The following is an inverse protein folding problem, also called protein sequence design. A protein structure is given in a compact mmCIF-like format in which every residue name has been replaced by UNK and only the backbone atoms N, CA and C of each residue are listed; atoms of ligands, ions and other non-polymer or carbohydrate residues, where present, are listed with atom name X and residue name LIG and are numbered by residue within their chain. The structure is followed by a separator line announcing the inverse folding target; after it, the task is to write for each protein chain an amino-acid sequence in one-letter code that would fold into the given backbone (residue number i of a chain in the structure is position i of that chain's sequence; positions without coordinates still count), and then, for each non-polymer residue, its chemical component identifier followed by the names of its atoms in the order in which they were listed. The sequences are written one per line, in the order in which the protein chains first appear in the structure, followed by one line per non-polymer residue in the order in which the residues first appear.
data_IF_403250100750
#
_entry.id   IF_403250100750
#
_cell.length_a   1.000
_cell.length_b   1.000
_cell.length_c   1.000
_cell.angle_alpha   90.00
_cell.angle_beta   90.00
_cell.angle_gamma   90.00
#
_symmetry.space_group_name_H-M   'P 1'
#
loop_
_entity.id
_entity.type
_entity.pdbx_description
1 polymer ?
#
# COMPACT_ATOMS: atom_id res chain seq x y z
N UNK A 1 37.80 -47.60 20.95
CA UNK A 1 36.31 -47.85 21.62
C UNK A 1 35.75 -47.16 21.62
N UNK A 2 34.68 -47.12 20.60
CA UNK A 2 33.45 -46.08 19.84
C UNK A 2 32.75 -45.01 20.90
N UNK A 3 32.59 -43.89 20.82
CA UNK A 3 31.90 -43.04 21.64
C UNK A 3 31.38 -41.67 20.70
N UNK A 4 30.82 -41.74 19.71
CA UNK A 4 29.50 -41.54 19.63
C UNK A 4 28.85 -39.91 19.18
N UNK A 5 28.75 -39.88 18.36
CA UNK A 5 27.85 -38.40 17.93
C UNK A 5 27.28 -37.67 18.99
N UNK A 6 27.51 -36.33 19.28
CA UNK A 6 26.61 -35.36 19.29
C UNK A 6 27.70 -34.04 18.64
N UNK A 7 26.66 -32.82 18.57
CA UNK A 7 25.42 -32.61 18.16
C UNK A 7 25.41 -31.48 17.35
N UNK A 8 24.71 -31.62 15.90
CA UNK A 8 24.80 -30.50 15.27
C UNK A 8 23.81 -29.35 15.68
N UNK A 9 24.27 -27.90 16.04
CA UNK A 9 23.10 -26.98 15.34
C UNK A 9 24.28 -25.97 15.35
N UNK A 10 24.49 -25.51 13.67
CA UNK A 10 24.74 -23.99 12.93
C UNK A 10 23.60 -23.65 13.20
N UNK A 11 23.28 -22.38 13.92
CA UNK A 11 22.36 -21.90 14.17
C UNK A 11 21.98 -20.67 13.25
N UNK A 12 21.88 -21.07 11.82
CA UNK A 12 20.96 -20.42 10.62
C UNK A 12 20.27 -19.34 11.17
N UNK A 13 20.77 -18.09 11.91
CA UNK A 13 19.24 -16.93 11.94
C UNK A 13 19.70 -16.37 10.38
N UNK A 14 18.84 -17.05 9.73
CA UNK A 14 18.04 -16.38 8.42
C UNK A 14 17.96 -14.81 8.70
N UNK A 15 18.30 -13.86 8.86
CA UNK A 15 17.68 -12.74 9.12
C UNK A 15 17.18 -12.28 7.87
N UNK A 16 15.65 -12.52 7.66
CA UNK A 16 14.79 -12.25 7.04
C UNK A 16 14.37 -10.19 7.16
N UNK A 17 15.22 -9.55 6.35
CA UNK A 17 15.30 -8.21 5.99
C UNK A 17 13.65 -8.27 4.96
N UNK A 18 13.15 -7.95 5.44
CA UNK A 18 11.91 -7.61 4.51
C UNK A 18 12.35 -6.43 4.22
N UNK A 19 13.21 -5.89 3.06
CA UNK A 19 12.91 -4.71 2.32
C UNK A 19 11.86 -4.68 1.73
N UNK A 20 10.86 -3.39 2.10
CA UNK A 20 9.50 -2.89 1.66
C UNK A 20 10.36 -2.66 0.58
N UNK A 21 10.38 -3.47 -0.80
CA UNK A 21 10.66 -3.19 -2.22
C UNK A 21 9.51 -2.68 -3.12
N UNK A 22 10.13 -1.41 -4.16
CA UNK A 22 9.58 -1.06 -5.03
C UNK A 22 7.99 -1.96 -5.44
N UNK A 23 7.41 -1.40 -6.35
CA UNK A 23 6.38 -1.96 -7.82
C UNK A 23 6.98 -2.50 -8.48
N UNK A 24 7.63 -3.58 -8.75
CA UNK A 24 7.85 -4.54 -10.08
C UNK A 24 6.94 -4.21 -11.00
N UNK A 25 7.66 -3.95 -12.26
CA UNK A 25 7.32 -3.67 -13.35
C UNK A 25 6.31 -4.89 -14.00
N UNK A 26 4.56 -4.74 -13.78
CA UNK A 26 3.85 -6.13 -14.42
C UNK A 26 2.74 -5.58 -14.33
N UNK A 27 1.96 -6.24 -15.64
CA UNK A 27 0.82 -5.72 -15.52
C UNK A 27 0.14 -6.41 -14.62
N UNK A 28 -1.07 -5.09 -14.33
CA UNK A 28 -1.95 -5.88 -12.67
C UNK A 28 -2.87 -6.42 -13.19
N UNK A 29 -3.29 -7.16 -11.87
CA UNK A 29 -4.04 -8.33 -12.12
C UNK A 29 -5.48 -8.10 -12.29
N UNK A 30 -5.56 -7.02 -11.72
CA UNK A 30 -7.16 -6.23 -11.83
C UNK A 30 -6.95 -4.86 -11.43
N UNK A 31 -8.10 -4.46 -12.04
CA UNK A 31 -8.39 -2.77 -11.61
C UNK A 31 -8.16 -2.20 -10.54
N UNK A 32 -6.70 -1.75 -10.31
CA UNK A 32 -6.56 -0.89 -9.14
C UNK A 32 -5.85 -1.44 -8.87
N UNK A 33 -5.05 -2.34 -9.48
CA UNK A 33 -4.04 -3.17 -8.35
C UNK A 33 -2.62 -2.87 -9.03
N UNK A 34 -1.58 -3.29 -8.39
CA UNK A 34 -0.18 -2.77 -8.54
C UNK A 34 0.08 -3.51 -9.93
N UNK A 35 1.05 -2.04 -10.68
CA UNK A 35 1.38 -2.37 -11.88
C UNK A 35 0.67 -2.15 -13.01
N UNK A 36 1.08 -1.92 -13.91
CA UNK A 36 0.29 -0.80 -15.23
C UNK A 36 -0.66 -1.70 -15.99
N UNK A 37 -1.73 -1.19 -16.40
CA UNK A 37 -2.89 -1.02 -17.18
C UNK A 37 -2.92 -0.59 -18.35
N UNK A 38 -3.84 -0.81 -20.11
CA UNK A 38 -4.19 -0.65 -21.03
C UNK A 38 -5.34 -0.20 -21.43
N UNK A 39 -5.89 0.74 -21.87
CA UNK A 39 -7.59 0.56 -21.94
C UNK A 39 -6.99 1.47 -23.51
N UNK A 40 -7.70 1.04 -24.60
CA UNK A 40 -8.10 1.32 -25.60
C UNK A 40 -9.45 2.85 -25.89
N UNK A 41 -9.16 4.19 -26.11
CA UNK A 41 -10.13 4.88 -26.31
C UNK A 41 -10.38 5.06 -27.78
N UNK A 42 -9.83 4.37 -28.53
CA UNK A 42 -10.32 4.48 -30.16
C UNK A 42 -9.06 4.13 -30.71
N UNK A 43 -9.10 3.73 -31.89
CA UNK A 43 -7.86 3.33 -32.88
C UNK A 43 -6.29 3.43 -32.72
N UNK A 44 -5.99 4.50 -32.37
CA UNK A 44 -4.41 4.57 -32.24
C UNK A 44 -4.68 5.70 -30.78
N UNK A 45 -5.49 5.67 -29.84
CA UNK A 45 -6.08 6.61 -28.50
C UNK A 45 -6.19 5.47 -27.78
N UNK A 46 -4.76 5.33 -26.89
CA UNK A 46 -4.96 4.66 -25.46
C UNK A 46 -4.97 5.50 -24.39
N UNK A 47 -5.24 5.11 -23.15
CA UNK A 47 -4.63 5.24 -21.90
C UNK A 47 -3.86 4.54 -21.09
N UNK A 48 -2.50 4.50 -20.68
CA UNK A 48 -2.15 4.04 -19.91
C UNK A 48 -1.81 4.36 -18.21
N UNK A 49 -1.74 3.64 -17.53
CA UNK A 49 -2.17 3.61 -15.91
C UNK A 49 -1.25 3.22 -15.37
N UNK A 50 -0.35 3.20 -14.70
CA UNK A 50 0.50 2.62 -13.70
C UNK A 50 0.23 2.89 -11.95
N UNK A 51 0.09 1.93 -11.35
CA UNK A 51 -0.63 2.06 -9.65
C UNK A 51 0.78 1.38 -9.34
N UNK A 52 1.69 2.26 -8.52
CA UNK A 52 2.68 2.11 -7.43
C UNK A 52 2.14 1.79 -5.76
N UNK A 53 2.64 0.71 -5.22
CA UNK A 53 3.02 0.75 -3.61
C UNK A 53 2.76 1.70 -2.62
N UNK A 54 2.91 1.53 -1.20
CA UNK A 54 3.25 2.62 -0.57
C UNK A 54 5.14 3.20 -0.96
N UNK A 55 5.85 2.64 -1.14
CA UNK A 55 7.82 2.57 -1.22
C UNK A 55 7.91 2.31 -2.13
N UNK A 56 6.85 2.51 -3.71
CA UNK A 56 7.39 3.11 -4.72
C UNK A 56 7.73 4.71 -5.00
N UNK A 57 8.57 5.57 -5.50
CA UNK A 57 8.52 7.15 -5.80
C UNK A 57 7.71 7.41 -6.40
N UNK A 58 7.04 8.37 -6.48
CA UNK A 58 6.05 9.19 -7.73
C UNK A 58 6.95 9.23 -9.42
N UNK A 59 8.08 9.43 -8.92
CA UNK A 59 9.10 9.80 -10.24
C UNK A 59 8.81 8.20 -10.92
N UNK A 60 9.51 7.67 -10.24
CA UNK A 60 8.93 5.60 -10.68
C UNK A 60 8.02 5.15 -10.91
N UNK A 61 6.95 5.77 -10.67
CA UNK A 61 5.91 5.29 -11.54
C UNK A 61 5.20 6.19 -12.60
N UNK A 62 5.95 7.74 -12.61
CA UNK A 62 5.17 8.66 -13.86
C UNK A 62 6.23 7.79 -15.25
N UNK A 63 7.84 7.38 -14.68
CA UNK A 63 8.42 6.49 -15.61
C UNK A 63 8.46 5.37 -16.06
N UNK A 64 7.79 4.44 -15.31
CA UNK A 64 6.89 3.53 -15.50
C UNK A 64 5.84 3.11 -16.40
N UNK A 65 4.77 4.29 -16.19
CA UNK A 65 3.80 4.81 -16.72
C UNK A 65 4.39 5.20 -18.37
N UNK A 66 4.98 5.74 -18.58
CA UNK A 66 6.31 6.14 -19.79
C UNK A 66 6.54 5.11 -20.54
N UNK A 67 7.34 4.40 -20.06
CA UNK A 67 7.96 3.40 -20.51
C UNK A 67 7.00 2.26 -20.77
N UNK A 68 5.23 2.02 -20.29
CA UNK A 68 4.67 1.38 -20.87
C UNK A 68 4.46 1.90 -22.22
N UNK A 69 3.62 3.26 -21.98
CA UNK A 69 3.04 3.99 -23.27
C UNK A 69 4.03 3.90 -24.30
N UNK A 70 5.25 3.89 -24.21
CA UNK A 70 6.35 3.46 -25.53
C UNK A 70 6.85 1.71 -25.72
N UNK A 71 6.22 1.23 -25.10
CA UNK A 71 6.57 -0.48 -25.15
C UNK A 71 4.94 -1.00 -26.33
N UNK A 72 3.84 -0.17 -25.93
CA UNK A 72 2.51 -0.77 -25.90
C UNK A 72 2.43 -0.08 -27.83
N UNK A 73 3.26 1.57 -27.46
CA UNK A 73 3.58 2.53 -29.13
C UNK A 73 4.28 1.15 -30.12
N UNK A 74 5.56 0.89 -30.05
CA UNK A 74 6.05 -0.18 -30.78
C UNK A 74 5.22 -1.23 -30.73
N UNK A 75 4.80 -2.13 -29.86
CA UNK A 75 4.25 -3.28 -30.03
C UNK A 75 2.98 -3.17 -30.91
N UNK A 76 2.22 -1.80 -31.02
CA UNK A 76 0.95 -1.76 -31.82
C UNK A 76 1.57 -1.04 -33.48
N UNK A 77 3.05 -1.28 -33.53
CA UNK A 77 3.63 -0.78 -34.85
C UNK A 77 3.54 0.91 -35.24
N UNK A 78 3.69 1.48 -34.44
CA UNK A 78 3.71 2.90 -34.12
C UNK A 78 4.82 3.43 -33.70
N UNK A 79 5.80 4.56 -34.14
CA UNK A 79 7.12 5.21 -34.43
C UNK A 79 7.11 6.10 -33.17
N UNK A 80 5.96 6.35 -32.77
CA UNK A 80 6.00 7.98 -31.44
C UNK A 80 4.82 7.59 -31.25
N UNK A 81 4.54 8.74 -29.91
CA UNK A 81 3.24 8.69 -29.33
C UNK A 81 3.34 10.21 -28.74
N UNK A 82 2.23 10.95 -28.81
CA UNK A 82 1.99 12.23 -28.13
C UNK A 82 1.43 11.89 -26.85
N UNK A 83 1.31 12.56 -25.80
CA UNK A 83 0.96 12.68 -24.85
C UNK A 83 -0.41 13.69 -24.93
N UNK A 84 -1.16 13.15 -24.91
CA UNK A 84 -2.70 14.12 -25.05
C UNK A 84 -3.09 14.65 -23.45
N UNK A 85 -2.99 14.14 -22.59
CA UNK A 85 -3.62 13.99 -21.19
C UNK A 85 -2.51 13.31 -20.02
N UNK A 86 -2.38 14.35 -19.07
CA UNK A 86 -1.83 13.46 -17.83
C UNK A 86 -2.08 13.52 -16.13
N UNK A 87 -2.53 12.67 -15.58
CA UNK A 87 -3.25 12.08 -14.13
C UNK A 87 -2.00 11.91 -13.17
N UNK A 88 -1.89 12.56 -12.37
CA UNK A 88 -1.30 12.17 -10.82
C UNK A 88 -1.95 12.02 -10.31
N UNK A 89 -2.44 11.03 -9.28
CA UNK A 89 -3.32 10.95 -7.79
C UNK A 89 -2.41 10.27 -6.81
N UNK A 90 -2.66 10.47 -5.70
CA UNK A 90 -1.61 10.33 -4.57
C UNK A 90 -2.87 10.17 -3.37
N UNK A 91 -2.97 8.48 -3.18
CA UNK A 91 -3.70 8.24 -2.07
C UNK A 91 -2.68 7.67 -0.31
N UNK A 92 -3.43 8.52 -0.19
CA UNK A 92 -2.85 8.88 1.62
C UNK A 92 -3.77 7.66 2.39
N UNK A 93 -2.91 6.41 3.23
CA UNK A 93 -3.46 5.92 3.98
C UNK A 93 -2.82 5.88 5.60
N UNK A 94 -4.08 6.47 6.42
CA UNK A 94 -3.40 7.05 7.90
C UNK A 94 -4.13 5.54 8.69
N UNK A 95 -3.20 5.09 9.26
CA UNK A 95 -3.68 3.48 10.35
C UNK A 95 -3.31 4.06 11.50
N UNK A 96 -4.14 4.40 12.62
CA UNK A 96 -4.33 4.35 13.85
C UNK A 96 -4.60 2.81 14.69
N UNK A 97 -3.11 2.62 15.59
CA UNK A 97 -3.29 1.42 16.23
C UNK A 97 -3.32 1.96 17.92
N UNK A 98 -4.59 2.30 18.32
CA UNK A 98 -4.57 1.99 19.81
C UNK A 98 -4.52 0.80 20.78
N UNK A 99 -3.52 0.57 21.23
CA UNK A 99 -3.08 -0.50 22.20
C UNK A 99 -3.48 0.12 23.85
N UNK A 100 -4.63 0.08 24.46
CA UNK A 100 -5.05 0.20 25.31
C UNK A 100 -6.41 -0.51 26.03
N UNK A 101 -6.54 -0.49 27.00
CA UNK A 101 -7.82 -0.90 28.03
C UNK A 101 -8.46 0.34 28.44
N UNK A 102 -9.44 0.68 27.88
CA UNK A 102 -10.57 1.48 28.41
C UNK A 102 -10.89 1.47 29.73
N UNK A 103 -11.59 2.51 30.42
CA UNK A 103 -12.04 2.67 31.33
C UNK A 103 -13.51 1.72 32.06
N UNK A 104 -13.07 0.74 32.65
CA UNK A 104 -14.39 -0.17 33.21
C UNK A 104 -14.92 0.04 34.07
N UNK A 105 -16.47 0.04 34.08
CA UNK A 105 -17.41 0.31 34.94
C UNK A 105 -17.77 -1.04 35.67
N UNK A 106 -17.63 -1.24 36.87
CA UNK A 106 -17.96 -2.08 37.49
C UNK A 106 -19.22 -1.96 38.42
N UNK A 107 -20.27 -2.26 38.30
CA UNK A 107 -21.19 -2.00 39.23
C UNK A 107 -21.88 -3.67 40.40
N UNK A 108 -21.86 -3.28 41.50
CA UNK A 108 -21.59 -4.36 42.63
C UNK A 108 -22.72 -4.09 43.80
N UNK A 109 -23.43 -5.08 44.01
CA UNK A 109 -24.62 -5.16 44.75
C UNK A 109 -24.46 -5.94 45.65
N UNK A 110 -24.40 -5.72 47.17
CA UNK A 110 -24.50 -6.68 48.02
C UNK A 110 -25.62 -6.54 48.80
N UNK A 111 -26.53 -8.08 48.92
CA UNK A 111 -27.71 -8.05 49.88
C UNK A 111 -27.16 -8.82 51.27
N UNK A 112 -27.88 -8.21 52.31
CA UNK A 112 -27.71 -8.52 53.79
C UNK A 112 -28.74 -8.60 54.51
N UNK A 113 -29.32 -9.83 55.61
CA UNK A 113 -30.58 -9.31 55.64
C UNK A 113 -30.70 -9.38 57.53
N UNK A 114 -30.73 -7.73 57.77
CA UNK A 114 -30.73 -7.90 59.55
C UNK A 114 -31.66 -8.28 60.33
N UNK A 115 -31.61 -9.00 61.13
CA UNK A 115 -32.59 -9.21 61.76
C UNK A 115 -32.78 -8.75 63.48
N UNK A 116 -33.79 -8.30 64.02
CA UNK A 116 -33.80 -7.94 65.45
C UNK A 116 -34.13 -8.71 65.98
N UNK A 117 -33.69 -9.06 67.56
CA UNK A 117 -34.43 -9.71 68.86
C UNK A 117 -35.63 -10.26 68.75
N UNK A 118 -36.58 -9.12 67.95
CA UNK A 118 -38.06 -9.65 68.20
C UNK A 118 -38.64 -9.99 66.87
N UNK A 119 -37.21 -10.91 66.11
CA UNK A 119 -37.68 -11.20 64.82
C UNK A 119 -37.93 -10.65 63.42
N UNK A 120 -37.88 -9.24 63.76
CA UNK A 120 -38.15 -8.82 62.56
C UNK A 120 -36.77 -8.57 61.67
N UNK A 121 -37.34 -8.81 60.27
CA UNK A 121 -36.01 -8.68 59.68
C UNK A 121 -36.19 -7.96 57.63
N UNK A 122 -35.07 -6.75 57.84
CA UNK A 122 -35.24 -6.04 56.94
C UNK A 122 -33.83 -6.48 55.71
N UNK A 123 -34.08 -6.48 54.53
CA UNK A 123 -33.09 -6.95 54.08
C UNK A 123 -32.59 -4.94 53.16
N UNK A 124 -31.51 -5.40 53.54
CA UNK A 124 -30.86 -4.26 53.05
C UNK A 124 -29.49 -4.26 51.65
N UNK A 125 -29.96 -3.41 50.51
CA UNK A 125 -29.01 -3.49 49.19
C UNK A 125 -28.34 -2.12 49.50
N UNK A 126 -27.17 -2.57 49.56
CA UNK A 126 -26.31 -1.33 49.09
C UNK A 126 -25.14 -2.04 47.65
N UNK A 127 -25.01 -0.68 47.37
CA UNK A 127 -23.99 -0.68 45.70
C UNK A 127 -23.44 0.08 45.36
N UNK A 128 -22.40 -0.22 44.67
CA UNK A 128 -21.29 1.10 44.40
C UNK A 128 -20.64 0.72 43.17
N UNK A 129 -20.25 1.57 42.25
CA UNK A 129 -20.09 1.67 40.92
C UNK A 129 -18.32 1.60 40.85
N UNK A 130 -17.85 0.69 40.68
CA UNK A 130 -16.37 0.53 40.64
C UNK A 130 -15.65 0.99 39.35
N UNK A 131 -14.65 2.14 39.14
CA UNK A 131 -14.46 2.57 37.92
C UNK A 131 -12.81 2.54 38.21
N UNK A 132 -12.48 1.64 37.16
CA UNK A 132 -11.17 1.29 36.90
C UNK A 132 -10.81 2.14 35.77
N UNK A 133 -9.67 3.29 36.00
CA UNK A 133 -9.29 4.39 34.50
C UNK A 133 -8.24 2.90 34.01
N UNK A 134 -8.24 2.88 32.69
CA UNK A 134 -7.86 2.88 31.47
C UNK A 134 -6.95 3.33 30.99
N UNK A 135 -5.66 2.60 30.76
CA UNK A 135 -4.28 3.51 29.74
C UNK A 135 -4.01 2.68 28.26
N UNK A 136 -4.18 3.71 27.47
CA UNK A 136 -4.00 3.15 26.01
C UNK A 136 -2.92 4.44 25.51
N UNK A 137 -2.24 3.57 24.58
CA UNK A 137 -1.10 4.43 23.51
C UNK A 137 -1.59 4.54 21.84
N UNK A 138 -1.65 5.54 21.66
CA UNK A 138 -2.12 5.27 20.71
C UNK A 138 -1.39 5.87 19.61
N UNK A 139 -0.78 4.64 18.48
CA UNK A 139 0.20 4.86 17.25
C UNK A 139 -0.51 5.24 16.18
N UNK A 140 -0.14 6.87 15.23
CA UNK A 140 -0.59 6.44 13.57
C UNK A 140 0.18 6.75 12.76
N UNK A 141 0.12 5.83 11.74
CA UNK A 141 1.01 5.36 11.21
C UNK A 141 -0.03 6.09 9.37
N UNK A 142 1.00 6.47 8.49
CA UNK A 142 0.36 7.16 7.36
C UNK A 142 1.64 6.84 6.28
N UNK A 143 0.77 6.19 5.21
CA UNK A 143 1.27 5.69 3.85
C UNK A 143 0.81 6.51 2.65
N UNK A 144 1.32 6.71 1.76
CA UNK A 144 1.28 7.11 0.61
C UNK A 144 1.65 6.60 -0.47
N UNK A 145 0.54 6.29 -1.24
CA UNK A 145 0.64 5.24 -3.00
C UNK A 145 0.39 6.68 -4.22
N UNK A 146 1.07 6.21 -4.89
CA UNK A 146 0.91 7.00 -6.27
C UNK A 146 0.10 6.10 -7.54
N UNK A 147 -0.22 7.29 -8.26
CA UNK A 147 -1.29 6.45 -9.46
C UNK A 147 -1.03 7.14 -10.76
N UNK A 148 -0.21 6.98 -11.36
CA UNK A 148 -0.02 7.58 -12.99
C UNK A 148 -0.56 7.56 -14.42
N UNK A 149 -1.70 8.06 -14.51
CA UNK A 149 -2.17 7.77 -16.07
C UNK A 149 -1.84 8.49 -17.17
N UNK A 150 -1.26 8.21 -18.45
CA UNK A 150 -1.37 8.64 -19.46
C UNK A 150 -1.94 8.94 -20.27
N UNK A 151 -2.91 9.69 -21.16
CA UNK A 151 -3.68 9.30 -22.36
C UNK A 151 -2.47 9.51 -23.54
N UNK A 152 -2.41 8.83 -24.48
CA UNK A 152 -1.62 9.30 -25.02
C UNK A 152 -1.61 8.45 -26.87
N UNK A 153 -1.57 9.46 -27.71
CA UNK A 153 -1.90 9.33 -29.29
C UNK A 153 -0.69 8.87 -30.23
N UNK A 154 -0.64 7.60 -30.63
CA UNK A 154 0.15 6.67 -31.29
C UNK A 154 0.04 7.26 -33.14
N UNK A 155 1.29 7.70 -33.21
CA UNK A 155 1.72 7.81 -34.78
C UNK A 155 2.85 7.68 -35.12
N UNK A 156 2.65 7.29 -36.43
CA UNK A 156 3.49 7.12 -37.35
C UNK A 156 4.80 8.38 -37.96
N UNK A 157 6.13 8.44 -38.54
CA UNK A 157 6.80 8.65 -38.39
C UNK A 157 5.92 9.69 -39.78
N UNK A 158 6.79 11.10 -40.08
CA UNK A 158 7.87 11.85 -39.26
C UNK A 158 7.01 12.10 -37.65
N UNK A 159 7.70 12.43 -36.46
CA UNK A 159 7.41 12.77 -35.57
C UNK A 159 7.95 14.42 -35.27
N UNK A 160 7.09 15.17 -34.74
CA UNK A 160 7.08 16.65 -35.21
C UNK A 160 8.33 16.84 -33.91
N UNK A 161 8.74 18.34 -33.88
CA UNK A 161 9.27 18.56 -33.13
C UNK A 161 8.16 19.29 -31.98
N UNK A 162 7.81 18.83 -31.14
CA UNK A 162 6.52 18.82 -30.17
C UNK A 162 7.80 18.84 -28.80
N UNK A 163 7.24 19.27 -27.48
CA UNK A 163 7.65 18.93 -26.11
C UNK A 163 6.68 17.69 -25.82
N UNK A 164 5.57 17.76 -25.69
CA UNK A 164 5.03 16.42 -25.63
C UNK A 164 4.81 15.50 -26.78
N UNK A 165 5.75 14.96 -27.43
CA UNK A 165 6.04 14.07 -28.63
C UNK A 165 7.32 13.46 -28.34
N UNK A 166 6.83 12.24 -28.05
CA UNK A 166 8.04 11.36 -27.77
C UNK A 166 8.64 9.94 -28.67
N UNK A 167 9.81 9.63 -28.97
CA UNK A 167 10.21 8.65 -30.13
C UNK A 167 9.84 7.25 -28.76
N UNK A 168 9.13 6.43 -29.67
CA UNK A 168 9.01 5.16 -28.49
C UNK A 168 10.26 4.51 -28.09
N UNK A 169 11.11 4.24 -29.22
CA UNK A 169 11.90 3.50 -29.01
C UNK A 169 13.58 4.39 -28.05
N UNK A 170 13.42 5.62 -28.97
CA UNK A 170 14.47 6.53 -27.71
C UNK A 170 14.41 6.33 -26.18
N UNK A 171 12.78 7.01 -26.04
CA UNK A 171 12.53 6.87 -25.30
C UNK A 171 12.37 6.13 -23.93
N UNK A 172 11.95 4.45 -24.35
CA UNK A 172 11.77 3.00 -23.66
C UNK A 172 13.27 2.77 -23.26
N UNK A 173 14.04 2.91 -24.48
CA UNK A 173 15.81 2.84 -24.06
C UNK A 173 16.41 3.69 -22.58
N UNK A 174 15.94 4.76 -22.70
CA UNK A 174 16.49 5.74 -21.51
C UNK A 174 16.18 5.66 -20.26
N UNK A 175 14.35 5.52 -20.19
CA UNK A 175 13.83 5.11 -19.42
C UNK A 175 14.03 3.72 -18.96
N UNK A 176 14.25 3.14 -19.42
CA UNK A 176 15.06 1.66 -18.92
C UNK A 176 16.38 1.85 -18.01
N UNK A 177 17.44 2.52 -18.94
CA UNK A 177 18.70 2.68 -17.69
C UNK A 177 18.51 3.66 -16.93
N UNK A 178 17.84 4.45 -16.61
CA UNK A 178 17.40 5.66 -15.61
C UNK A 178 16.78 4.40 -14.62
N UNK A 179 16.02 3.49 -14.72
CA UNK A 179 15.12 2.59 -14.16
C UNK A 179 16.36 1.07 -13.14
N UNK A 180 17.13 1.11 -13.89
CA UNK A 180 18.39 0.17 -12.94
C UNK A 180 19.50 0.78 -12.81
N UNK A 181 19.55 2.48 -12.71
CA UNK A 181 20.55 3.35 -11.82
C UNK A 181 19.65 3.51 -10.45
N UNK A 182 18.28 3.45 -10.60
CA UNK A 182 17.55 3.93 -9.52
C UNK A 182 17.55 2.82 -7.96
N UNK A 183 17.58 1.48 -8.52
CA UNK A 183 17.76 0.11 -7.72
C UNK A 183 18.97 -0.18 -6.80
#
# INVERSE_FOLDING_TARGET
MKTWLTGLIVLSSALLVACASDTPYKPAEGRGDYGYTETSLGDNRYRVTFEGNSSTPSETVQDYALLRAAELTMAKGYDWFETVDRNEDKKTRTTTTDSGFGATYQQSQTYYRNCDMLGNCDTVVTGGTVVSPGSGLSTSTSRSSYKYSLEVLMRKNPMPDQANAYDARKLANALRQRLIENQ
#
